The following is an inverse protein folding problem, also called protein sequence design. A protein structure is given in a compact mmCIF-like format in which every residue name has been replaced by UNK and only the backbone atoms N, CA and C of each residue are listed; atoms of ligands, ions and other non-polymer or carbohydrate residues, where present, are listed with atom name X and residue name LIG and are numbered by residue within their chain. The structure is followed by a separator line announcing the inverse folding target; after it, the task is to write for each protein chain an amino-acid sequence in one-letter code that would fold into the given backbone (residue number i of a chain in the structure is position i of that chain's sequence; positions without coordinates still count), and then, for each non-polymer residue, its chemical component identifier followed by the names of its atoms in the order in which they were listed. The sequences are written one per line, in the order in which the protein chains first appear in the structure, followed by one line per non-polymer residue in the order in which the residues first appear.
data_IF_297429752782
#
_entry.id   IF_297429752782
#
_cell.length_a   1.000
_cell.length_b   1.000
_cell.length_c   1.000
_cell.angle_alpha   90.00
_cell.angle_beta   90.00
_cell.angle_gamma   90.00
#
_symmetry.space_group_name_H-M   'P 1'
#
loop_
_entity.id
_entity.type
_entity.pdbx_description
1 polymer ?
#
# COMPACT_ATOMS: atom_id res chain seq x y z
N UNK A 1 22.50 3.29 3.99
CA UNK A 1 21.98 2.50 3.26
C UNK A 1 20.53 2.88 2.49
N UNK A 2 20.75 3.08 1.31
CA UNK A 2 18.99 3.05 0.56
C UNK A 2 18.55 1.88 0.41
N UNK A 3 17.39 2.17 1.52
CA UNK A 3 16.11 0.98 1.15
C UNK A 3 16.42 0.42 -0.25
N UNK A 4 16.36 -0.73 -0.78
CA UNK A 4 16.27 -1.47 -2.18
C UNK A 4 14.72 -1.29 -2.15
N UNK A 5 14.14 0.14 -2.97
CA UNK A 5 13.11 0.47 -3.22
C UNK A 5 12.27 -0.85 -3.53
N UNK A 6 10.76 -1.92 -3.66
CA UNK A 6 10.22 -2.72 -3.96
C UNK A 6 10.05 -2.61 -5.28
N UNK A 7 10.37 -3.88 -6.06
CA UNK A 7 10.30 -3.56 -7.51
C UNK A 7 8.84 -4.43 -8.34
N UNK A 8 8.68 -3.21 -9.20
CA UNK A 8 7.17 -2.98 -10.09
C UNK A 8 6.51 -4.16 -10.14
N UNK A 9 7.25 -5.38 -10.67
CA UNK A 9 7.25 -6.53 -11.03
C UNK A 9 6.63 -7.48 -9.45
N UNK A 10 6.58 -6.87 -8.32
CA UNK A 10 6.73 -7.95 -6.96
C UNK A 10 4.96 -7.61 -6.81
N UNK A 11 4.27 -8.64 -6.24
CA UNK A 11 3.00 -9.15 -6.11
C UNK A 11 3.17 -8.84 -4.60
N UNK A 12 2.39 -7.82 -3.49
CA UNK A 12 2.25 -7.52 -2.57
C UNK A 12 1.29 -7.81 -1.91
N UNK A 13 1.34 -8.47 -0.41
CA UNK A 13 -0.29 -9.24 0.54
C UNK A 13 0.28 -8.61 1.46
N UNK A 14 -0.53 -8.40 2.53
CA UNK A 14 -0.65 -8.48 3.96
C UNK A 14 0.25 -9.39 5.01
N UNK A 15 0.86 -9.71 5.47
CA UNK A 15 1.54 -10.26 6.51
C UNK A 15 0.27 -10.45 7.67
N UNK A 16 0.69 -11.77 7.61
CA UNK A 16 -0.26 -12.79 8.97
C UNK A 16 -0.95 -11.91 10.48
N UNK A 17 -2.19 -11.82 10.53
CA UNK A 17 -2.11 -10.94 11.59
C UNK A 17 -2.39 -9.04 10.99
N UNK A 18 -2.24 -9.03 9.98
CA UNK A 18 -2.26 -7.77 9.42
C UNK A 18 -4.23 -7.72 8.86
N UNK A 19 -4.77 -6.33 8.93
CA UNK A 19 -5.63 -6.34 8.07
C UNK A 19 -6.11 -4.58 7.59
N UNK A 20 -6.60 -4.32 6.92
CA UNK A 20 -7.12 -2.83 6.50
C UNK A 20 -8.83 -2.75 7.18
N UNK A 21 -8.93 -1.78 7.89
CA UNK A 21 -10.26 -1.24 8.72
C UNK A 21 -10.54 -0.43 8.06
N UNK A 22 -12.09 -0.35 8.35
CA UNK A 22 -12.33 1.13 8.36
C UNK A 22 -13.00 1.27 9.68
N UNK A 23 -12.48 2.27 10.03
CA UNK A 23 -12.80 2.71 11.92
C UNK A 23 -14.15 3.91 11.39
N UNK A 24 -15.27 3.19 11.72
CA UNK A 24 -16.19 4.37 11.78
C UNK A 24 -16.91 5.32 12.52
N UNK A 25 -15.97 5.23 13.59
CA UNK A 25 -16.35 6.16 14.71
C UNK A 25 -15.97 7.52 14.32
N UNK A 26 -14.35 7.42 14.01
CA UNK A 26 -13.46 8.43 13.20
C UNK A 26 -13.38 8.33 11.73
N UNK A 27 -14.60 7.59 11.13
CA UNK A 27 -14.21 7.63 9.28
C UNK A 27 -12.94 7.94 9.07
N UNK A 28 -12.72 6.78 9.05
CA UNK A 28 -10.91 6.53 8.48
C UNK A 28 -10.39 5.38 8.36
N UNK A 29 -9.58 5.16 7.60
CA UNK A 29 -9.24 3.96 7.36
C UNK A 29 -7.67 3.59 7.85
N UNK A 30 -7.19 2.72 8.76
CA UNK A 30 -6.29 2.01 9.78
C UNK A 30 -5.76 0.60 9.23
N UNK A 31 -4.23 0.42 8.84
CA UNK A 31 -4.21 -1.09 9.25
C UNK A 31 -3.96 -1.65 10.78
N UNK A 32 -4.27 -2.65 11.07
CA UNK A 32 -4.39 -3.40 11.89
C UNK A 32 -3.59 -4.71 12.41
N UNK A 33 -2.72 -4.62 13.32
CA UNK A 33 -1.80 -5.55 13.28
C UNK A 33 -1.59 -6.29 15.16
N UNK A 34 -1.01 -7.14 15.31
CA UNK A 34 -0.57 -7.55 16.77
C UNK A 34 0.25 -6.67 17.17
N UNK A 35 0.67 -5.78 16.37
CA UNK A 35 2.00 -4.79 17.25
C UNK A 35 1.84 -3.34 16.73
N UNK A 36 0.87 -3.49 15.44
CA UNK A 36 0.87 -2.26 14.53
C UNK A 36 -0.44 -1.44 14.61
N UNK A 37 -0.71 -0.26 14.77
CA UNK A 37 -1.35 0.64 14.12
C UNK A 37 -1.58 1.73 13.19
N UNK A 38 -1.67 1.36 12.29
CA UNK A 38 -1.11 2.48 11.31
C UNK A 38 -2.73 3.60 10.90
N UNK A 39 -2.35 4.96 11.21
CA UNK A 39 -3.57 5.70 10.23
C UNK A 39 -3.25 6.09 8.76
N UNK A 40 -4.03 5.84 8.10
CA UNK A 40 -3.60 6.06 6.67
C UNK A 40 -5.07 7.38 6.30
N UNK A 41 -3.65 8.07 5.15
CA UNK A 41 -4.59 9.26 4.94
C UNK A 41 -5.53 8.33 3.38
N UNK A 42 -6.09 9.46 2.94
CA UNK A 42 -7.01 9.00 1.54
C UNK A 42 -5.90 8.48 0.32
N UNK A 43 -4.59 8.56 -0.24
CA UNK A 43 -3.65 8.46 -0.62
C UNK A 43 -3.50 6.67 -0.51
N UNK A 44 -2.75 6.74 0.80
CA UNK A 44 -2.77 5.63 1.42
C UNK A 44 -3.71 4.80 1.67
N UNK A 45 -4.81 4.22 1.95
CA UNK A 45 -6.44 4.00 2.19
C UNK A 45 -6.29 3.56 0.65
N UNK A 46 -6.08 4.41 -0.51
CA UNK A 46 -6.24 4.22 -2.09
C UNK A 46 -5.64 2.56 -2.36
N UNK A 47 -4.10 2.98 -1.79
CA UNK A 47 -3.16 2.40 -2.39
C UNK A 47 -3.03 0.92 -1.30
N UNK A 48 -3.69 0.86 -0.54
CA UNK A 48 -3.82 -0.47 0.48
C UNK A 48 -5.41 -0.80 0.03
N UNK A 49 -6.34 -0.39 -0.68
CA UNK A 49 -7.40 -0.87 -1.00
C UNK A 49 -7.26 -2.13 -2.17
N UNK A 50 -6.28 -1.78 -2.75
CA UNK A 50 -5.40 -2.47 -4.58
C UNK A 50 -4.98 -3.30 -4.11
N UNK A 51 -4.19 -3.51 -3.06
CA UNK A 51 -3.32 -4.59 -2.96
C UNK A 51 -3.83 -6.15 -2.46
N UNK A 52 -3.98 -6.97 -3.17
CA UNK A 52 -4.81 -7.96 -3.60
C UNK A 52 -3.93 -9.26 -3.23
N UNK A 53 -2.53 -9.43 -3.55
CA UNK A 53 -1.97 -10.38 -2.95
C UNK A 53 -1.94 -11.44 -4.31
N UNK A 54 -2.12 -10.75 -5.57
CA UNK A 54 -2.48 -11.60 -7.18
C UNK A 54 -1.53 -10.53 -7.87
N UNK A 55 -1.90 -9.41 -8.23
CA UNK A 55 -1.74 -8.32 -8.92
C UNK A 55 -0.26 -7.94 -9.10
N UNK A 56 0.61 -7.79 -10.10
CA UNK A 56 2.42 -6.97 -9.87
C UNK A 56 1.40 -5.26 -9.36
N UNK A 57 2.94 -4.69 -8.73
CA UNK A 57 2.91 -3.38 -8.11
C UNK A 57 2.51 -2.38 -9.28
N UNK A 58 3.30 -2.36 -10.67
CA UNK A 58 2.82 -2.10 -11.71
C UNK A 58 1.33 -1.69 -11.84
N UNK A 59 0.60 -3.11 -12.02
CA UNK A 59 -0.94 -2.68 -12.55
C UNK A 59 -1.59 -2.58 -11.33
N UNK A 60 -1.20 -2.41 -10.07
CA UNK A 60 -2.06 -1.21 -8.92
C UNK A 60 -1.53 0.21 -9.10
N UNK A 61 -0.62 0.38 -9.40
CA UNK A 61 0.09 1.99 -10.14
C UNK A 61 -1.02 2.30 -11.50
N UNK A 62 -1.10 1.50 -11.82
CA UNK A 62 -1.91 1.38 -13.58
C UNK A 62 -3.86 2.20 -12.79
N UNK A 63 -4.03 0.98 -11.76
CA UNK A 63 -5.36 0.98 -11.62
C UNK A 63 -5.50 2.49 -10.68
N UNK A 64 -4.53 2.78 -9.93
CA UNK A 64 -4.70 4.43 -9.33
C UNK A 64 -4.89 5.14 -10.03
N UNK A 65 -3.49 5.33 -10.79
CA UNK A 65 -3.33 6.43 -12.06
C UNK A 65 -4.72 6.73 -12.86
N UNK A 66 -5.64 5.64 -13.53
CA UNK A 66 -6.98 5.71 -13.57
C UNK A 66 -7.62 6.32 -12.74
N UNK A 67 -7.65 6.04 -11.07
CA UNK A 67 -8.59 6.33 -10.40
C UNK A 67 -8.60 7.82 -9.78
N UNK A 68 -7.21 8.36 -9.95
CA UNK A 68 -7.20 9.37 -9.89
C UNK A 68 -6.79 10.57 -10.90
N UNK A 69 -7.13 9.68 -11.96
CA UNK A 69 -6.81 10.65 -13.37
C UNK A 69 -5.15 11.32 -13.28
N UNK A 70 -4.48 11.00 -13.15
CA UNK A 70 -3.16 10.86 -13.28
C UNK A 70 -1.85 10.40 -14.04
N UNK A 71 -0.74 10.76 -14.60
CA UNK A 71 0.02 10.19 -15.32
C UNK A 71 0.65 8.80 -13.98
N UNK A 72 0.76 7.60 -14.62
CA UNK A 72 1.41 6.34 -13.72
C UNK A 72 2.76 6.71 -13.61
N UNK A 73 3.48 7.75 -14.21
CA UNK A 73 4.94 7.95 -13.89
C UNK A 73 4.75 9.22 -12.93
N UNK A 74 4.24 9.52 -12.40
CA UNK A 74 3.64 10.99 -11.76
C UNK A 74 4.04 10.03 -9.89
N UNK A 75 2.94 9.08 -9.96
CA UNK A 75 2.53 8.20 -8.77
C UNK A 75 3.81 7.15 -8.26
N UNK A 76 4.50 6.68 -9.51
CA UNK A 76 5.14 5.48 -8.90
C UNK A 76 6.16 5.36 -8.04
N UNK A 77 6.67 6.39 -7.88
CA UNK A 77 7.64 6.73 -7.48
C UNK A 77 7.28 6.72 -5.41
N UNK A 78 6.24 7.56 -5.61
CA UNK A 78 5.55 7.74 -3.92
C UNK A 78 4.70 6.37 -3.65
N UNK A 79 4.29 5.62 -4.66
CA UNK A 79 3.60 4.27 -4.11
C UNK A 79 5.00 3.24 -4.09
N UNK A 80 5.44 3.24 -4.65
CA UNK A 80 6.70 1.99 -4.32
C UNK A 80 7.84 2.49 -2.90
N UNK A 81 8.19 3.74 -2.84
CA UNK A 81 8.64 3.89 -1.71
C UNK A 81 7.16 3.60 -0.13
N UNK A 82 6.00 4.25 -0.71
CA UNK A 82 5.33 3.59 0.34
C UNK A 82 4.82 2.19 0.65
N UNK A 83 4.93 1.83 -0.08
CA UNK A 83 5.10 0.11 -0.12
C UNK A 83 6.21 -0.76 1.09
N UNK A 84 7.11 -0.33 0.49
CA UNK A 84 8.67 -0.44 1.02
C UNK A 84 8.62 -0.09 2.18
N UNK A 85 8.21 1.19 2.52
CA UNK A 85 8.33 1.73 3.77
C UNK A 85 7.46 0.63 4.97
N UNK A 86 6.16 -0.28 4.18
CA UNK A 86 5.41 -0.94 4.84
C UNK A 86 5.69 -2.26 4.73
N UNK A 87 6.80 -2.45 3.78
CA UNK A 87 7.52 -4.16 3.93
C UNK A 87 8.55 -3.73 4.68
N UNK A 88 9.09 -2.58 5.36
CA UNK A 88 10.30 -2.76 6.37
C UNK A 88 9.72 -2.74 7.77
N UNK A 89 8.14 -2.32 7.99
CA UNK A 89 7.33 -2.28 9.02
C UNK A 89 6.84 -3.71 9.27
N UNK A 90 7.20 -4.83 8.47
CA UNK A 90 6.37 -5.99 8.54
C UNK A 90 4.76 -5.74 8.15
N UNK A 91 4.25 -5.07 7.41
CA UNK A 91 2.99 -4.75 7.24
C UNK A 91 2.38 -5.48 5.82
N UNK A 92 3.41 -5.34 5.24
CA UNK A 92 3.55 -5.82 3.68
C UNK A 92 4.81 -6.91 3.51
N UNK A 93 4.20 -8.14 2.55
CA UNK A 93 5.53 -8.95 2.22
C UNK A 93 5.22 -9.90 0.54
N UNK A 94 6.11 -10.00 0.39
CA UNK A 94 6.01 -10.21 -1.20
C UNK A 94 5.53 -11.88 -1.38
#
# INVERSE_FOLDING_TARGET
MTPKVVPLDSVLTFEPGIRLKHDTVRDRYVIQGPEVLIELNETGTAIMKEIDGISELSAVIDRLAITFSVDPATITVDVSEFCTALVMKRVLTK
#
